data_IF_340992378577
#
_entry.id   IF_340992378577
#
_cell.length_a   1.000
_cell.length_b   1.000
_cell.length_c   1.000
_cell.angle_alpha   90.00
_cell.angle_beta   90.00
_cell.angle_gamma   90.00
#
_symmetry.space_group_name_H-M   'P 1'
#
loop_
_entity.id
_entity.type
_entity.pdbx_description
1 polymer ?
#
# COMPACT_ATOMS: atom_id res chain seq x y z
N UNK A 1 -3.23 -23.24 -68.34
CA UNK A 1 -3.34 -23.60 -67.85
C UNK A 1 -3.41 -22.58 -67.24
N UNK A 2 -2.71 -22.70 -66.92
CA UNK A 2 -2.56 -22.45 -66.26
C UNK A 2 -2.63 -21.33 -65.54
N UNK A 3 -2.78 -21.14 -65.68
CA UNK A 3 -3.26 -20.70 -65.14
C UNK A 3 -2.62 -20.55 -63.90
N UNK A 4 -2.56 -20.66 -63.82
CA UNK A 4 -2.64 -20.20 -63.26
C UNK A 4 -2.74 -19.50 -62.21
N UNK A 5 -2.75 -20.04 -62.28
CA UNK A 5 -2.09 -19.39 -61.62
C UNK A 5 -2.51 -18.52 -61.05
N UNK A 6 -2.28 -18.58 -60.85
CA UNK A 6 -2.33 -18.29 -59.85
C UNK A 6 -2.11 -17.47 -59.25
N UNK A 7 -2.18 -17.86 -59.26
CA UNK A 7 -1.82 -17.07 -58.49
C UNK A 7 -1.83 -16.52 -57.42
N UNK A 8 -2.14 -16.65 -57.62
CA UNK A 8 -2.07 -16.10 -56.60
C UNK A 8 -1.85 -15.79 -56.36
N UNK A 9 -1.58 -15.61 -55.77
CA UNK A 9 -1.81 -15.16 -55.02
C UNK A 9 -1.36 -14.68 -53.98
N UNK A 10 -1.57 -14.57 -54.63
CA UNK A 10 -1.69 -13.85 -53.93
C UNK A 10 -0.88 -13.43 -52.73
N UNK A 11 -0.89 -13.61 -53.32
CA UNK A 11 -1.35 -13.73 -52.39
C UNK A 11 -1.27 -12.53 -51.68
N UNK A 12 -1.25 -12.87 -51.55
CA UNK A 12 -1.04 -12.13 -51.36
C UNK A 12 -0.92 -11.70 -49.91
N UNK A 13 -0.68 -12.11 -50.62
CA UNK A 13 -0.30 -11.16 -50.03
C UNK A 13 -0.73 -10.47 -49.08
N UNK A 14 -1.03 -10.68 -49.12
CA UNK A 14 -0.92 -10.17 -48.68
C UNK A 14 -1.11 -9.61 -47.55
N UNK A 15 -0.98 -9.72 -47.82
CA UNK A 15 -0.53 -9.31 -47.08
C UNK A 15 -0.25 -9.07 -46.50
N UNK A 16 -0.36 -9.24 -46.23
CA UNK A 16 -0.09 -8.51 -45.55
C UNK A 16 0.22 -7.77 -45.25
N UNK A 17 -0.05 -8.08 -44.67
CA UNK A 17 0.07 -7.16 -43.89
C UNK A 17 -0.15 -7.02 -43.59
N UNK A 18 -0.89 -7.30 -43.12
CA UNK A 18 -1.27 -6.76 -42.83
C UNK A 18 -0.67 -6.53 -42.01
N UNK A 19 -0.39 -6.67 -41.71
CA UNK A 19 -0.07 -6.31 -40.50
C UNK A 19 0.06 -6.01 -40.00
N UNK A 20 -0.30 -5.67 -39.89
CA UNK A 20 -0.01 -5.32 -39.29
C UNK A 20 -0.04 -4.79 -38.80
N UNK A 21 0.08 -4.86 -38.52
CA UNK A 21 -0.38 -4.25 -37.55
C UNK A 21 -0.40 -3.79 -36.26
N UNK A 22 -0.46 -4.29 -36.55
CA UNK A 22 -0.16 -3.89 -35.97
C UNK A 22 0.25 -3.45 -35.44
N UNK A 23 0.44 -2.87 -34.90
CA UNK A 23 1.44 -2.94 -34.01
C UNK A 23 0.86 -1.74 -33.24
N UNK A 24 1.24 -1.97 -33.46
CA UNK A 24 0.49 -1.39 -32.69
C UNK A 24 1.64 -0.57 -31.49
N UNK A 25 0.89 -1.31 -31.21
CA UNK A 25 1.01 -0.71 -30.30
C UNK A 25 1.45 -0.25 -29.39
N UNK A 26 1.64 0.25 -29.34
CA UNK A 26 1.91 0.70 -28.70
C UNK A 26 2.24 1.56 -28.10
N UNK A 27 2.51 1.50 -27.82
CA UNK A 27 2.98 2.49 -27.21
C UNK A 27 3.10 2.55 -26.13
N UNK A 28 2.27 2.75 -25.96
CA UNK A 28 2.08 2.63 -25.00
C UNK A 28 2.39 3.13 -24.17
N UNK A 29 2.50 3.22 -23.89
CA UNK A 29 3.18 3.38 -23.61
C UNK A 29 3.51 3.69 -22.71
N UNK A 30 3.98 4.01 -22.59
CA UNK A 30 4.87 4.54 -22.52
C UNK A 30 4.50 5.40 -21.89
N UNK A 31 3.58 5.84 -21.85
CA UNK A 31 3.69 6.54 -21.01
C UNK A 31 3.63 6.02 -19.65
N UNK A 32 4.07 5.62 -19.52
CA UNK A 32 4.70 5.10 -18.44
C UNK A 32 4.90 6.38 -17.29
N UNK A 33 3.48 6.73 -17.09
CA UNK A 33 3.67 7.41 -16.36
C UNK A 33 4.90 7.41 -15.66
N UNK A 34 6.01 7.27 -14.96
CA UNK A 34 6.75 7.16 -14.76
C UNK A 34 6.34 7.28 -13.02
N UNK A 35 5.38 5.84 -13.04
CA UNK A 35 4.83 6.54 -11.70
C UNK A 35 6.15 5.45 -11.01
N UNK A 36 6.85 6.33 -10.34
CA UNK A 36 7.90 5.45 -9.62
C UNK A 36 7.15 4.61 -9.17
N UNK A 37 7.74 3.17 -9.16
CA UNK A 37 7.37 2.31 -8.26
C UNK A 37 7.02 3.00 -6.61
N UNK A 38 5.95 2.78 -6.03
CA UNK A 38 5.78 3.06 -4.35
C UNK A 38 6.40 2.44 -4.01
N UNK A 39 7.44 2.61 -2.73
CA UNK A 39 8.15 1.62 -2.28
C UNK A 39 7.68 0.65 -1.50
N UNK A 40 7.95 -0.73 -1.58
CA UNK A 40 7.12 -1.68 -1.32
C UNK A 40 6.88 -1.53 0.21
N UNK A 41 5.55 -1.97 0.33
CA UNK A 41 4.64 -1.85 2.30
C UNK A 41 6.39 -2.61 3.16
N UNK A 42 7.04 -3.53 2.48
CA UNK A 42 8.31 -3.57 3.71
C UNK A 42 8.82 -2.92 3.68
N UNK A 43 9.49 -1.53 2.95
CA UNK A 43 10.06 -0.61 3.48
C UNK A 43 9.23 0.62 3.60
N UNK A 44 7.81 0.08 4.09
CA UNK A 44 6.63 1.47 4.76
C UNK A 44 6.50 1.32 5.99
N UNK A 45 6.83 -0.06 6.27
CA UNK A 45 5.84 -0.90 7.84
C UNK A 45 6.81 -1.32 8.73
N UNK A 46 7.26 -0.72 9.94
CA UNK A 46 8.15 -1.72 10.89
C UNK A 46 7.41 -1.68 11.91
N UNK A 47 7.85 -3.10 12.04
CA UNK A 47 7.26 -3.34 13.51
C UNK A 47 7.93 -4.04 14.58
N UNK A 48 7.49 -3.96 15.96
CA UNK A 48 7.96 -4.83 17.11
C UNK A 48 8.20 -5.97 17.24
N UNK A 49 9.46 -6.36 17.53
CA UNK A 49 9.37 -8.08 17.49
C UNK A 49 8.00 -8.43 18.46
N UNK A 50 7.68 -9.68 18.55
CA UNK A 50 6.08 -10.24 18.83
C UNK A 50 6.56 -10.13 20.63
N UNK A 51 7.99 -10.68 21.13
CA UNK A 51 7.92 -10.56 22.35
C UNK A 51 7.90 -9.18 23.11
N UNK A 52 8.14 -8.03 21.97
CA UNK A 52 8.20 -6.61 22.66
C UNK A 52 6.32 -6.43 23.22
N UNK A 53 5.98 -6.03 24.19
CA UNK A 53 4.63 -5.75 24.94
C UNK A 53 4.81 -4.50 25.55
N UNK A 54 5.85 -3.28 25.41
CA UNK A 54 6.01 -1.82 26.00
C UNK A 54 5.86 -1.39 24.77
N UNK A 55 5.06 -0.28 24.94
CA UNK A 55 5.26 1.09 24.37
C UNK A 55 3.74 1.33 23.81
N UNK A 56 3.57 2.94 23.68
CA UNK A 56 2.35 2.99 22.95
C UNK A 56 1.93 2.39 21.30
N UNK A 57 2.68 2.09 20.68
CA UNK A 57 2.56 1.45 19.63
C UNK A 57 3.43 0.45 19.39
N UNK A 58 2.76 -0.45 18.58
CA UNK A 58 3.59 -2.10 18.12
C UNK A 58 4.48 -1.74 17.01
N UNK A 59 4.48 -0.78 16.36
CA UNK A 59 5.12 -0.47 15.03
C UNK A 59 4.84 0.86 14.87
N UNK A 60 5.75 1.50 13.43
CA UNK A 60 5.50 2.37 12.61
C UNK A 60 4.64 1.78 10.94
N UNK A 61 3.90 2.96 11.00
CA UNK A 61 3.52 2.66 9.24
C UNK A 61 3.96 3.83 8.35
N UNK A 62 4.52 3.95 7.42
CA UNK A 62 4.61 5.46 6.51
C UNK A 62 3.58 4.96 5.06
N UNK A 63 2.46 5.80 5.30
CA UNK A 63 1.31 5.51 3.55
C UNK A 63 2.39 6.06 2.73
N UNK A 64 1.47 5.72 1.79
CA UNK A 64 2.07 6.31 0.43
C UNK A 64 1.15 7.98 0.05
N UNK A 65 -0.49 7.80 0.70
CA UNK A 65 -1.19 8.79 0.45
C UNK A 65 -2.15 8.80 1.50
N UNK A 66 -3.38 9.61 1.60
CA UNK A 66 -4.47 9.91 2.48
C UNK A 66 -5.22 9.37 2.30
N UNK A 67 -5.15 8.02 1.43
CA UNK A 67 -6.27 7.38 0.58
C UNK A 67 -6.44 5.99 2.08
N UNK A 68 -7.06 6.11 2.92
CA UNK A 68 -6.79 4.74 3.46
C UNK A 68 -7.19 3.34 2.85
N UNK A 69 -8.69 4.17 2.21
CA UNK A 69 -9.28 2.73 1.18
C UNK A 69 -7.98 1.77 0.22
N UNK A 70 -7.19 2.43 -0.40
CA UNK A 70 -6.40 2.20 -1.27
C UNK A 70 -5.11 1.55 -0.43
N UNK A 71 -4.45 2.30 0.81
CA UNK A 71 -3.67 1.99 1.29
C UNK A 71 -3.98 0.85 2.17
N UNK A 72 -4.79 0.46 2.73
CA UNK A 72 -5.10 -0.52 3.97
C UNK A 72 -4.99 -2.09 3.29
N UNK A 73 -5.01 -2.36 2.22
CA UNK A 73 -5.16 -3.28 1.53
C UNK A 73 -3.77 -3.97 1.99
N UNK A 74 -3.26 -3.82 0.88
CA UNK A 74 -0.90 -4.06 1.26
C UNK A 74 -0.75 -3.74 2.60
N UNK A 75 -1.23 -2.99 3.39
CA UNK A 75 -1.07 -2.72 5.09
C UNK A 75 -1.76 -3.97 5.64
N UNK A 76 -2.84 -4.70 5.41
CA UNK A 76 -3.66 -5.78 6.25
C UNK A 76 -2.81 -6.83 5.33
N UNK A 77 -2.34 -7.20 4.24
CA UNK A 77 -1.51 -8.21 3.69
C UNK A 77 0.14 -8.16 4.42
N UNK A 78 0.59 -7.06 4.64
CA UNK A 78 1.72 -7.29 5.42
C UNK A 78 1.30 -7.81 7.27
N UNK A 79 0.28 -7.37 7.57
CA UNK A 79 0.24 -7.70 8.96
C UNK A 79 -0.37 -8.77 9.56
N UNK A 80 -0.98 -9.86 8.20
CA UNK A 80 -1.76 -10.63 8.56
C UNK A 80 -1.14 -12.70 9.53
N UNK A 81 0.80 -12.06 9.15
CA UNK A 81 1.05 -12.97 10.20
C UNK A 81 1.22 -12.62 11.06
N UNK A 82 0.99 -11.21 11.67
CA UNK A 82 1.14 -10.81 13.28
C UNK A 82 -0.47 -11.30 13.68
N UNK A 83 -1.37 -10.48 12.64
CA UNK A 83 -2.89 -10.51 13.81
C UNK A 83 -3.56 -11.51 12.96
N UNK A 84 -3.57 -12.35 12.28
CA UNK A 84 -4.32 -12.95 11.51
C UNK A 84 -5.28 -12.42 10.52
N UNK A 85 -6.82 -12.98 10.65
CA UNK A 85 -7.46 -12.21 9.64
C UNK A 85 -8.11 -10.77 10.37
N UNK A 86 -7.69 -9.75 9.41
CA UNK A 86 -8.09 -8.43 10.23
C UNK A 86 -9.84 -8.70 10.18
N UNK A 87 -10.10 -8.13 10.92
CA UNK A 87 -11.80 -7.81 11.43
C UNK A 87 -12.08 -6.15 11.37
N UNK A 88 -11.11 -5.23 11.83
CA UNK A 88 -11.40 -4.20 11.62
C UNK A 88 -10.00 -2.93 11.97
N UNK A 89 -10.08 -1.97 10.95
CA UNK A 89 -9.28 -1.26 11.38
C UNK A 89 -9.48 0.11 11.83
N UNK A 90 -9.39 0.79 13.14
CA UNK A 90 -9.70 2.29 13.79
C UNK A 90 -8.62 3.22 13.07
N UNK A 91 -9.67 4.06 13.35
CA UNK A 91 -8.40 5.42 12.45
C UNK A 91 -9.12 6.86 12.73
N UNK A 92 -7.94 8.14 12.83
CA UNK A 92 -8.81 9.52 13.23
C UNK A 92 -9.25 9.87 12.15
N UNK A 93 -10.16 10.33 12.26
CA UNK A 93 -11.39 10.04 10.68
C UNK A 93 -11.18 11.90 10.06
N UNK A 94 -10.02 12.41 11.37
CA UNK A 94 -9.67 13.84 10.59
C UNK A 94 -8.32 13.66 9.85
N UNK A 95 -7.82 12.68 10.37
CA UNK A 95 -6.02 12.41 9.36
C UNK A 95 -6.31 11.77 8.00
N UNK A 96 -7.77 11.43 8.13
CA UNK A 96 -7.60 10.41 6.14
C UNK A 96 -8.93 11.14 5.70
N UNK A 97 -8.27 10.98 3.96
CA UNK A 97 -9.62 11.22 2.96
C UNK A 97 -10.90 10.26 3.51
N UNK A 98 -12.08 9.97 2.65
CA UNK A 98 -13.40 10.14 2.70
C UNK A 98 -12.62 8.29 3.16
N UNK A 99 -13.32 7.54 3.85
CA UNK A 99 -13.40 6.17 3.73
C UNK A 99 -14.31 5.29 4.42
N UNK A 100 -14.34 4.31 3.09
CA UNK A 100 -15.74 3.86 3.17
C UNK A 100 -15.73 3.43 4.56
N UNK A 101 -17.12 3.08 5.29
CA UNK A 101 -17.51 1.81 5.84
C UNK A 101 -16.11 0.36 6.41
N UNK A 102 -16.63 0.20 4.75
CA UNK A 102 -15.99 -1.71 4.65
C UNK A 102 -15.01 -1.44 3.51
N UNK A 103 -14.14 -2.63 3.33
CA UNK A 103 -13.04 -2.52 2.17
C UNK A 103 -12.87 -4.23 2.54
N UNK A 104 -12.88 -4.56 1.17
CA UNK A 104 -12.44 -5.85 0.96
C UNK A 104 -10.88 -6.34 0.96
N UNK A 105 -10.82 -7.41 1.71
CA UNK A 105 -8.94 -7.78 1.28
C UNK A 105 -9.20 -8.95 1.26
N UNK A 106 -8.45 -9.41 0.14
CA UNK A 106 -8.38 -10.49 -0.16
C UNK A 106 -9.63 -11.68 0.57
N UNK A 107 -10.98 -11.17 -0.11
CA UNK A 107 -12.28 -12.05 0.01
C UNK A 107 -13.03 -11.66 1.18
N UNK A 108 -12.15 -11.11 2.62
CA UNK A 108 -12.51 -10.52 3.40
C UNK A 108 -12.78 -9.32 4.04
N UNK A 109 -13.97 -9.05 4.70
CA UNK A 109 -14.49 -7.93 4.81
C UNK A 109 -13.90 -6.79 5.89
N UNK A 110 -13.32 -6.06 6.00
CA UNK A 110 -12.97 -5.42 7.15
C UNK A 110 -13.85 -4.17 7.17
N UNK A 111 -14.39 -3.82 8.78
CA UNK A 111 -14.77 -2.65 9.10
C UNK A 111 -13.56 -1.57 9.18
N UNK A 112 -14.17 -0.84 8.56
CA UNK A 112 -13.47 0.63 9.31
C UNK A 112 -14.03 1.58 10.06
N UNK A 113 -13.42 2.58 11.10
CA UNK A 113 -14.17 2.72 12.00
C UNK A 113 -13.25 4.10 12.28
N UNK A 114 -13.91 5.23 11.78
CA UNK A 114 -13.52 6.72 11.82
C UNK A 114 -13.43 6.85 13.67
N UNK A 115 -13.22 7.54 14.22
CA UNK A 115 -13.14 8.23 15.59
C UNK A 115 -12.34 9.54 15.50
N UNK A 116 -12.76 10.58 16.14
CA UNK A 116 -11.93 11.87 16.39
C UNK A 116 -11.18 11.83 17.58
N UNK A 117 -11.60 11.00 18.54
CA UNK A 117 -11.02 11.32 19.94
C UNK A 117 -9.93 9.94 19.43
N UNK A 118 -9.34 9.04 18.35
CA UNK A 118 -8.12 8.52 18.58
C UNK A 118 -7.62 9.30 17.87
N UNK A 119 -5.81 9.47 18.61
CA UNK A 119 -4.62 10.05 18.22
C UNK A 119 -4.56 10.07 16.80
N UNK A 120 -4.89 10.98 15.59
CA UNK A 120 -4.66 11.21 14.57
C UNK A 120 -3.46 10.46 13.90
N UNK A 121 -2.10 10.48 14.78
CA UNK A 121 -1.06 9.48 13.94
C UNK A 121 -1.23 7.93 14.61
N UNK A 122 -2.23 7.41 14.29
CA UNK A 122 -2.55 6.19 14.91
C UNK A 122 -3.38 5.62 14.61
N UNK A 123 -2.87 4.39 14.15
CA UNK A 123 -3.80 2.85 13.47
C UNK A 123 -4.05 2.21 14.06
N UNK A 124 -5.21 1.66 14.37
CA UNK A 124 -5.75 0.01 15.22
C UNK A 124 -5.72 -0.61 14.15
N UNK A 125 -5.25 -2.12 14.18
CA UNK A 125 -5.57 -3.06 13.13
C UNK A 125 -5.94 -4.71 14.03
N UNK A 126 -7.15 -4.71 13.88
CA UNK A 126 -7.58 -6.05 14.88
C UNK A 126 -7.80 -7.08 14.20
N UNK A 127 -7.73 -7.87 14.00
CA UNK A 127 -7.25 -9.60 13.74
C UNK A 127 -7.71 -10.36 14.34
N UNK A 128 -7.72 -11.60 14.32
CA UNK A 128 -8.49 -13.09 14.85
C UNK A 128 -7.23 -13.29 15.88
N UNK A 129 -6.07 -12.91 15.86
CA UNK A 129 -4.75 -13.17 16.92
C UNK A 129 -4.36 -12.20 17.99
N UNK A 130 -5.14 -11.22 17.47
CA UNK A 130 -4.54 -9.96 18.33
C UNK A 130 -5.10 -8.86 17.77
N UNK A 131 -4.69 -7.43 18.30
CA UNK A 131 -4.46 -6.10 17.97
C UNK A 131 -3.24 -5.55 17.57
N UNK A 132 -2.98 -4.32 16.72
CA UNK A 132 -1.90 -3.91 16.75
C UNK A 132 -1.73 -2.22 16.48
N UNK A 133 -1.63 -1.94 16.86
CA UNK A 133 -1.50 0.13 16.92
C UNK A 133 -0.10 0.11 16.61
N UNK A 134 -0.47 0.76 15.28
CA UNK A 134 0.90 1.20 14.48
C UNK A 134 0.74 3.24 14.72
N UNK A 135 2.20 3.62 14.42
CA UNK A 135 1.98 5.04 14.30
C UNK A 135 2.06 5.04 13.03
N UNK A 136 1.22 6.00 12.47
CA UNK A 136 1.11 6.85 11.40
C UNK A 136 1.79 7.63 10.88
N UNK A 137 3.06 8.05 10.13
CA UNK A 137 4.01 8.86 9.62
C UNK A 137 2.99 9.52 8.46
N UNK A 138 2.99 11.15 8.37
CA UNK A 138 2.35 11.23 7.48
C UNK A 138 3.36 11.34 5.79
N UNK A 139 2.65 10.65 5.35
CA UNK A 139 2.64 11.03 4.23
C UNK A 139 3.74 11.64 3.02
N UNK A 140 3.55 12.69 3.70
CA UNK A 140 4.25 13.81 2.83
C UNK A 140 5.50 13.93 3.81
N UNK A 141 6.18 13.26 4.67
CA UNK A 141 7.07 13.06 5.18
C UNK A 141 8.30 12.90 4.65
N UNK A 142 9.35 13.77 4.59
CA UNK A 142 10.72 13.31 3.90
C UNK A 142 11.20 11.79 4.23
N UNK A 143 11.75 11.19 3.13
CA UNK A 143 11.91 9.87 3.33
C UNK A 143 12.71 8.82 4.22
N UNK A 144 13.77 10.16 4.51
CA UNK A 144 15.07 9.77 5.59
C UNK A 144 14.66 9.82 6.86
N UNK A 145 13.51 10.86 6.81
CA UNK A 145 12.62 11.40 8.48
C UNK A 145 11.92 10.01 8.30
N UNK A 146 11.20 9.77 7.68
CA UNK A 146 10.36 8.69 7.86
C UNK A 146 10.92 7.08 8.25
N UNK A 147 11.98 7.14 7.82
CA UNK A 147 12.49 6.24 7.75
C UNK A 147 13.65 6.11 9.78
N UNK A 148 13.74 7.24 10.12
CA UNK A 148 13.88 6.95 11.21
C UNK A 148 13.20 7.25 12.20
N UNK A 149 11.83 7.42 11.63
CA UNK A 149 10.69 7.38 12.93
C UNK A 149 10.40 5.89 13.12
N UNK A 150 10.50 4.92 11.73
CA UNK A 150 10.01 3.70 11.52
C UNK A 150 11.20 3.16 12.24
N UNK A 151 12.32 3.10 12.13
CA UNK A 151 13.47 2.17 12.88
C UNK A 151 13.09 2.84 14.28
N UNK A 152 12.87 3.71 15.02
CA UNK A 152 12.90 4.12 16.67
C UNK A 152 11.51 3.59 16.91
N UNK A 153 10.37 3.58 16.05
CA UNK A 153 9.28 3.09 16.79
C UNK A 153 9.43 1.94 16.98
N UNK A 154 9.93 0.77 16.18
CA UNK A 154 10.07 -0.31 16.04
C UNK A 154 11.08 -1.02 16.67
N UNK A 155 11.59 -0.36 17.93
CA UNK A 155 13.02 -0.50 18.60
C UNK A 155 12.33 -1.33 19.89
N UNK A 156 12.97 -2.52 20.08
CA UNK A 156 12.44 -3.06 21.36
C UNK A 156 12.65 -2.15 22.47
N UNK A 157 11.40 -2.55 23.35
CA UNK A 157 11.54 -1.57 24.71
C UNK A 157 11.25 -0.01 24.53
N UNK A 158 11.16 0.72 23.27
CA UNK A 158 10.84 1.87 23.05
C UNK A 158 9.41 1.97 23.67
N UNK A 159 9.75 3.73 24.38
CA UNK A 159 7.95 3.70 25.15
C UNK A 159 7.70 4.78 24.87
N UNK A 160 8.11 5.49 23.64
CA UNK A 160 8.14 7.01 23.27
C UNK A 160 6.64 7.07 23.19
N UNK A 161 6.23 8.39 23.45
CA UNK A 161 4.71 8.79 23.07
C UNK A 161 4.72 8.95 21.78
N UNK A 162 3.37 8.78 20.93
CA UNK A 162 3.57 9.29 19.68
C UNK A 162 3.86 10.56 19.37
N UNK A 163 3.91 11.72 19.65
CA UNK A 163 4.19 12.77 19.75
C UNK A 163 6.03 12.81 19.60
N UNK A 164 6.42 12.53 20.49
CA UNK A 164 8.03 12.47 20.58
C UNK A 164 8.67 11.29 19.44
N UNK A 165 8.05 10.46 19.18
CA UNK A 165 8.36 9.61 18.24
C UNK A 165 8.17 10.51 16.75
N UNK A 166 7.05 11.05 16.46
CA UNK A 166 6.96 11.91 15.28
C UNK A 166 8.06 13.18 14.98
N UNK A 167 8.22 13.61 16.44
CA UNK A 167 8.98 15.15 16.60
C UNK A 167 10.93 14.43 15.88
N UNK A 168 10.76 12.94 15.90
CA UNK A 168 12.13 12.71 15.44
C UNK A 168 12.06 12.80 13.69
N UNK A 169 11.07 12.96 13.16
CA UNK A 169 10.86 12.78 12.10
C UNK A 169 11.26 14.87 11.36
N UNK A 170 10.99 15.49 12.54
CA UNK A 170 11.41 17.18 12.50
C UNK A 170 12.54 17.89 12.40
N UNK A 171 13.63 16.67 12.16
CA UNK A 171 14.97 16.93 12.54
C UNK A 171 15.81 16.38 11.41
#
# INVERSE_FOLDING_TARGET
MLHLGGKAQIVLVEIPGRTASVRRPEPDVTSASSTLPASPITERLSLKPESATTGFVDGAWWPASRDLAAEVSPLIAALADRVGAVKRVSYNIDAWNAVPRKVRVDGNVVRMGGFRSQAAATLKVVGERGMLTLLVVPPETEEQAAQRVLATASENGNTESVDALLATAAY
#
